data_IF_685369699063
#
_entry.id   IF_685369699063
#
_cell.length_a   1.000
_cell.length_b   1.000
_cell.length_c   1.000
_cell.angle_alpha   90.00
_cell.angle_beta   90.00
_cell.angle_gamma   90.00
#
_symmetry.space_group_name_H-M   'P 1'
#
loop_
_entity.id
_entity.type
_entity.pdbx_description
1 polymer ?
#
# COMPACT_ATOMS: atom_id res chain seq x y z
N UNK A 1 -63.13 -17.45 -28.22
CA UNK A 1 -64.30 -16.73 -29.15
C UNK A 1 -65.34 -16.27 -27.76
N UNK A 2 -64.84 -15.32 -27.22
CA UNK A 2 -64.93 -13.69 -27.43
C UNK A 2 -66.04 -13.89 -26.89
N UNK A 3 -66.86 -12.80 -25.87
CA UNK A 3 -65.90 -11.45 -25.32
C UNK A 3 -66.41 -11.57 -23.78
N UNK A 4 -65.31 -10.43 -23.17
CA UNK A 4 -65.33 -9.76 -21.95
C UNK A 4 -65.66 -8.70 -22.65
N UNK A 5 -67.05 -7.81 -21.45
CA UNK A 5 -67.33 -6.26 -21.79
C UNK A 5 -66.48 -5.62 -21.08
N UNK A 6 -66.23 -4.56 -21.58
CA UNK A 6 -65.82 -2.82 -20.76
C UNK A 6 -64.97 -2.83 -19.74
N UNK A 7 -63.62 -2.56 -20.03
CA UNK A 7 -63.25 -1.42 -18.79
C UNK A 7 -63.62 -0.24 -18.50
N UNK A 8 -64.18 -0.24 -17.68
CA UNK A 8 -64.24 1.30 -16.93
C UNK A 8 -62.99 2.08 -16.70
N UNK A 9 -62.66 2.83 -17.88
CA UNK A 9 -61.56 3.60 -17.78
C UNK A 9 -62.27 4.63 -16.36
N UNK A 10 -61.58 4.45 -15.63
CA UNK A 10 -61.60 5.35 -14.24
C UNK A 10 -60.34 6.83 -14.28
N UNK A 11 -61.14 7.79 -14.99
CA UNK A 11 -60.22 9.17 -15.10
C UNK A 11 -60.05 9.53 -14.05
N UNK A 12 -58.56 9.16 -13.15
CA UNK A 12 -58.27 10.21 -11.44
C UNK A 12 -58.23 11.39 -11.84
N UNK A 13 -58.73 12.44 -11.58
CA UNK A 13 -58.42 13.91 -11.61
C UNK A 13 -56.78 14.27 -11.67
N UNK A 14 -56.14 14.71 -12.01
CA UNK A 14 -54.11 15.82 -11.77
C UNK A 14 -54.34 15.96 -10.24
N UNK A 15 -54.86 15.76 -9.57
CA UNK A 15 -54.02 16.34 -8.23
C UNK A 15 -53.66 15.57 -6.71
N UNK A 16 -53.53 14.60 -7.43
CA UNK A 16 -53.03 13.05 -6.32
C UNK A 16 -51.45 12.94 -6.73
N UNK A 17 -50.53 13.56 -7.68
CA UNK A 17 -49.62 13.43 -7.83
C UNK A 17 -48.76 14.34 -6.95
N UNK A 18 -48.92 14.07 -5.64
CA UNK A 18 -48.08 14.94 -4.81
C UNK A 18 -47.62 13.90 -3.24
N UNK A 19 -47.83 12.51 -3.59
CA UNK A 19 -48.16 11.59 -2.56
C UNK A 19 -46.94 10.48 -2.50
N UNK A 20 -46.77 10.25 -3.41
CA UNK A 20 -45.14 9.38 -3.93
C UNK A 20 -43.55 9.11 -4.16
N UNK A 21 -43.64 10.83 -4.18
CA UNK A 21 -42.38 11.14 -4.28
C UNK A 21 -41.85 12.03 -3.20
N UNK A 22 -42.10 11.06 -2.02
CA UNK A 22 -41.19 11.17 -0.77
C UNK A 22 -41.93 10.18 0.08
N UNK A 23 -40.91 9.66 0.07
CA UNK A 23 -39.14 9.17 0.98
C UNK A 23 -39.33 7.74 0.81
N UNK A 24 -37.94 8.15 -0.24
CA UNK A 24 -37.07 7.15 -0.40
C UNK A 24 -36.06 7.73 -0.84
N UNK A 25 -35.33 9.08 0.06
CA UNK A 25 -34.26 9.59 0.06
C UNK A 25 -32.87 8.34 0.18
N UNK A 26 -32.17 8.03 -1.07
CA UNK A 26 -31.30 7.13 -1.03
C UNK A 26 -30.17 7.58 -0.02
N UNK A 27 -29.94 6.55 1.34
CA UNK A 27 -29.43 7.40 2.25
C UNK A 27 -28.09 7.94 1.29
N UNK A 28 -27.28 8.66 1.72
CA UNK A 28 -26.54 9.55 1.22
C UNK A 28 -25.02 8.60 0.65
N UNK A 29 -25.25 7.85 -1.08
CA UNK A 29 -24.28 7.26 -1.35
C UNK A 29 -22.92 7.34 -0.86
N UNK A 30 -22.39 6.21 0.04
CA UNK A 30 -21.05 6.68 0.81
C UNK A 30 -20.01 6.86 -0.98
N UNK A 31 -19.55 7.57 -1.35
CA UNK A 31 -18.74 7.69 -2.14
C UNK A 31 -17.34 7.16 -1.87
N UNK A 32 -16.83 5.79 -2.67
CA UNK A 32 -15.55 5.19 -2.24
C UNK A 32 -14.78 5.54 -1.31
N UNK A 33 -14.27 5.30 -0.96
CA UNK A 33 -12.74 5.64 -0.47
C UNK A 33 -11.76 5.76 -1.36
N UNK A 34 -10.78 6.57 -1.61
CA UNK A 34 -9.90 6.97 -2.53
C UNK A 34 -8.65 5.97 -1.82
N UNK A 35 -8.27 5.32 -2.94
CA UNK A 35 -6.61 4.24 -2.40
C UNK A 35 -5.69 4.61 -2.70
N UNK A 36 -4.73 4.47 -1.50
CA UNK A 36 -3.41 5.43 -1.85
C UNK A 36 -2.13 4.53 -1.55
N UNK A 37 -0.98 3.88 -2.18
CA UNK A 37 -0.41 3.05 -1.61
C UNK A 37 1.08 4.12 -1.74
N UNK A 38 1.83 3.87 -0.01
CA UNK A 38 2.68 4.91 -0.12
C UNK A 38 3.87 3.70 -0.02
N UNK A 39 5.11 4.60 -0.07
CA UNK A 39 6.73 4.10 0.08
C UNK A 39 6.75 4.16 1.57
N UNK A 40 7.37 3.07 2.44
CA UNK A 40 8.09 3.34 3.83
C UNK A 40 9.09 3.98 3.62
N UNK A 41 9.33 5.01 4.55
CA UNK A 41 10.26 6.23 4.97
C UNK A 41 10.46 7.40 3.77
N UNK A 42 9.20 6.96 3.00
CA UNK A 42 9.23 8.12 1.45
C UNK A 42 8.19 9.13 1.70
N UNK A 43 7.94 9.72 1.10
CA UNK A 43 7.15 11.23 0.66
C UNK A 43 5.50 10.33 -0.12
N UNK A 44 4.59 10.76 0.59
CA UNK A 44 3.15 10.57 -0.26
C UNK A 44 1.95 11.55 0.02
N UNK A 45 1.46 11.92 -1.18
CA UNK A 45 0.59 12.74 -1.42
C UNK A 45 -1.03 12.18 -1.34
N UNK A 46 -2.08 12.13 0.02
CA UNK A 46 -3.46 12.01 0.10
C UNK A 46 -3.88 13.10 -0.71
N UNK A 47 -5.12 12.80 -1.91
CA UNK A 47 -5.79 13.48 -2.59
C UNK A 47 -6.93 14.10 -1.87
N UNK A 48 -7.13 15.31 -1.94
CA UNK A 48 -8.33 15.71 -1.37
C UNK A 48 -9.02 16.92 -2.28
N UNK A 49 -10.35 17.11 -3.13
CA UNK A 49 -10.53 18.41 -3.71
C UNK A 49 -11.98 18.78 -3.17
N UNK A 50 -11.81 19.59 -2.76
CA UNK A 50 -13.22 20.72 -2.72
C UNK A 50 -13.58 22.10 -3.35
N UNK A 51 -14.87 22.03 -3.41
CA UNK A 51 -15.24 23.40 -3.98
C UNK A 51 -14.52 24.69 -2.98
N UNK A 52 -13.75 25.61 -3.76
CA UNK A 52 -13.57 26.80 -2.66
C UNK A 52 -14.99 27.65 -2.65
N UNK A 53 -14.99 28.11 -1.74
CA UNK A 53 -16.28 29.15 -1.49
C UNK A 53 -16.02 30.04 -0.08
N UNK A 54 -15.06 30.82 -0.19
CA UNK A 54 -15.30 32.05 0.98
C UNK A 54 -14.18 31.58 1.92
N UNK A 55 -14.46 31.86 3.16
CA UNK A 55 -13.41 31.01 4.50
C UNK A 55 -13.21 29.96 4.44
N UNK A 56 -12.39 29.48 4.49
CA UNK A 56 -12.09 27.83 4.14
C UNK A 56 -11.41 27.30 5.66
N UNK A 57 -11.89 26.18 6.36
CA UNK A 57 -11.25 25.56 7.11
C UNK A 57 -10.74 24.32 6.64
N UNK A 58 -9.52 23.52 6.60
CA UNK A 58 -9.12 22.02 6.56
C UNK A 58 -8.89 21.45 7.68
N UNK A 59 -9.33 20.23 7.81
CA UNK A 59 -9.03 19.14 9.12
C UNK A 59 -8.50 17.99 8.27
N UNK A 60 -7.65 17.63 8.49
CA UNK A 60 -7.22 16.26 8.07
C UNK A 60 -7.15 15.34 9.70
N UNK A 61 -8.01 14.44 9.53
CA UNK A 61 -8.28 13.13 10.70
C UNK A 61 -8.04 11.77 10.35
N UNK A 62 -6.91 10.83 11.04
CA UNK A 62 -7.01 10.03 10.95
C UNK A 62 -7.92 8.60 11.60
N UNK A 63 -8.46 7.94 11.07
CA UNK A 63 -10.51 7.70 11.09
C UNK A 63 -9.97 6.08 11.80
N UNK A 64 -9.00 5.63 11.95
CA UNK A 64 -8.59 4.24 12.24
C UNK A 64 -9.07 3.54 13.76
N UNK A 65 -10.14 3.51 14.32
CA UNK A 65 -10.52 3.29 15.82
C UNK A 65 -10.27 4.92 16.22
N UNK A 66 -9.53 4.90 16.85
CA UNK A 66 -9.46 6.67 17.57
C UNK A 66 -9.19 7.72 16.40
N UNK A 67 -9.86 8.59 15.98
CA UNK A 67 -9.75 9.46 15.97
C UNK A 67 -8.42 10.58 16.23
N UNK A 68 -7.52 10.54 15.21
CA UNK A 68 -6.45 11.52 15.34
C UNK A 68 -6.24 12.29 14.47
N UNK A 69 -5.82 13.13 15.05
CA UNK A 69 -5.95 14.59 14.60
C UNK A 69 -4.46 14.81 13.48
N UNK A 70 -4.74 14.82 12.30
CA UNK A 70 -3.36 14.40 11.38
C UNK A 70 -2.95 16.54 11.25
N UNK A 71 -4.04 16.99 10.67
CA UNK A 71 -3.11 18.23 9.92
C UNK A 71 -4.91 19.20 9.88
N UNK A 72 -4.23 20.74 10.45
CA UNK A 72 -5.24 21.70 10.63
C UNK A 72 -5.33 22.91 9.71
N UNK A 73 -5.73 23.30 8.93
CA UNK A 73 -5.12 24.56 8.18
C UNK A 73 -6.59 25.55 8.94
N UNK A 74 -6.53 26.56 9.40
CA UNK A 74 -7.61 27.80 9.25
C UNK A 74 -6.87 29.04 9.78
N UNK A 75 -7.97 30.15 9.46
CA UNK A 75 -7.07 31.60 9.66
C UNK A 75 -6.82 31.88 11.34
N UNK A 76 -7.39 30.84 12.09
CA UNK A 76 -6.78 30.80 13.26
C UNK A 76 -5.27 30.69 14.24
N UNK A 77 -4.61 30.00 13.03
CA UNK A 77 -3.31 29.58 13.64
C UNK A 77 -3.17 28.61 14.49
N UNK A 78 -4.36 27.85 15.54
CA UNK A 78 -4.21 27.03 16.74
C UNK A 78 -3.40 25.85 16.36
N UNK A 79 -2.40 25.45 17.04
CA UNK A 79 -1.59 24.16 16.65
C UNK A 79 -2.29 22.89 17.10
N UNK A 80 -3.44 22.31 17.05
CA UNK A 80 -4.14 21.24 17.85
C UNK A 80 -3.85 20.17 16.94
N UNK A 81 -2.73 19.81 16.92
CA UNK A 81 -2.14 18.69 15.73
C UNK A 81 -1.65 17.65 16.67
N UNK A 82 -1.92 15.80 16.34
CA UNK A 82 -0.82 15.12 17.09
C UNK A 82 0.71 15.51 16.50
N UNK A 83 1.56 14.74 18.15
CA UNK A 83 2.58 14.98 18.17
C UNK A 83 3.31 13.81 16.80
N UNK A 84 2.54 13.04 16.69
CA UNK A 84 2.60 11.59 15.54
C UNK A 84 3.20 12.24 13.78
N UNK A 85 2.50 13.73 13.84
CA UNK A 85 1.92 14.02 12.35
C UNK A 85 3.17 15.52 12.52
N UNK A 86 3.50 16.31 13.41
CA UNK A 86 3.86 17.10 13.43
C UNK A 86 5.07 17.25 12.91
N UNK A 87 5.65 18.38 11.74
CA UNK A 87 6.98 18.42 10.82
C UNK A 87 6.87 17.23 9.40
N UNK A 88 5.86 16.55 9.85
CA UNK A 88 5.71 15.72 8.46
C UNK A 88 4.40 15.58 7.75
N UNK A 89 3.46 16.83 8.00
CA UNK A 89 2.47 17.08 7.47
C UNK A 89 2.74 18.46 6.67
N UNK A 90 2.19 18.43 5.45
CA UNK A 90 1.52 19.68 5.21
C UNK A 90 0.82 20.03 3.65
N UNK A 91 0.33 21.13 3.70
CA UNK A 91 -0.92 21.27 2.97
C UNK A 91 -0.18 22.05 1.34
N UNK A 92 -0.74 22.31 -0.05
CA UNK A 92 -0.27 22.75 -0.86
C UNK A 92 -0.89 24.26 -1.05
N UNK A 93 -0.61 25.05 -0.25
CA UNK A 93 -0.94 26.18 0.61
C UNK A 93 -1.38 27.58 -1.03
N UNK A 94 -0.45 27.05 -1.60
CA UNK A 94 -1.02 28.20 -3.53
C UNK A 94 -2.07 27.41 -3.51
N UNK A 95 -2.31 26.17 -3.91
CA UNK A 95 -3.26 25.62 -4.43
C UNK A 95 -4.79 25.38 -3.65
N UNK A 96 -4.75 25.81 -2.57
CA UNK A 96 -6.13 26.03 -1.47
C UNK A 96 -7.25 26.77 -1.88
N UNK A 97 -6.71 28.24 -2.68
CA UNK A 97 -7.94 28.88 -3.20
C UNK A 97 -8.47 28.36 -5.03
N UNK A 98 -7.82 27.08 -5.13
CA UNK A 98 -8.22 26.62 -6.25
C UNK A 98 -8.96 24.98 -5.99
N UNK A 99 -9.25 24.77 -4.86
CA UNK A 99 -10.22 23.71 -4.61
C UNK A 99 -9.18 22.36 -3.76
N UNK A 100 -7.94 22.74 -3.85
CA UNK A 100 -6.61 21.67 -3.57
C UNK A 100 -6.63 21.56 -2.29
N UNK A 101 -7.04 20.33 -1.53
CA UNK A 101 -6.86 20.57 -0.04
C UNK A 101 -5.93 18.81 0.31
N UNK A 102 -5.26 18.58 -0.84
CA UNK A 102 -4.43 17.67 -0.50
C UNK A 102 -3.24 17.60 0.40
N UNK A 103 -2.98 16.26 0.96
CA UNK A 103 -2.12 16.27 1.98
C UNK A 103 -0.87 16.14 1.77
N UNK A 104 0.30 16.39 1.71
CA UNK A 104 1.79 15.86 1.71
C UNK A 104 1.78 15.33 3.43
N UNK A 105 2.39 13.92 3.19
CA UNK A 105 2.78 13.17 4.24
C UNK A 105 4.37 12.81 3.91
N UNK A 106 5.67 13.08 4.93
CA UNK A 106 6.72 12.71 5.02
C UNK A 106 7.13 11.78 5.67
N UNK A 107 7.92 10.69 5.86
CA UNK A 107 8.45 9.85 5.99
C UNK A 107 8.12 8.98 6.57
N UNK A 108 7.06 8.06 5.73
CA UNK A 108 5.70 7.51 6.05
C UNK A 108 6.32 6.50 6.93
N UNK A 109 5.60 6.13 7.76
CA UNK A 109 5.89 5.08 8.47
C UNK A 109 4.60 3.68 8.20
N UNK A 110 4.74 2.56 9.16
CA UNK A 110 3.88 0.91 8.99
C UNK A 110 2.39 2.26 9.53
N UNK A 111 2.81 2.69 10.64
CA UNK A 111 1.59 3.13 12.08
C UNK A 111 0.62 4.51 11.26
N UNK A 112 1.49 4.68 9.63
CA UNK A 112 0.48 5.65 9.16
C UNK A 112 -0.65 5.06 8.18
N UNK A 113 -0.37 3.54 8.32
CA UNK A 113 -1.73 3.15 7.09
C UNK A 113 -2.93 3.21 8.33
N UNK A 114 -3.71 2.83 7.11
CA UNK A 114 -5.45 3.05 7.89
C UNK A 114 -5.97 4.02 6.78
N UNK A 115 -7.59 4.61 7.52
CA UNK A 115 -8.35 5.48 6.91
C UNK A 115 -8.17 6.96 7.42
N UNK A 116 -8.22 7.83 6.30
CA UNK A 116 -7.87 9.03 6.65
C UNK A 116 -9.66 9.71 6.14
N UNK A 117 -9.83 10.97 6.93
CA UNK A 117 -10.89 11.55 6.29
C UNK A 117 -10.73 13.17 6.26
N UNK A 118 -10.76 13.74 4.93
CA UNK A 118 -10.84 15.06 4.63
C UNK A 118 -11.72 15.73 4.83
N UNK A 119 -11.94 16.62 5.53
CA UNK A 119 -13.28 17.74 6.07
C UNK A 119 -12.64 18.89 5.75
N UNK A 120 -13.54 19.58 4.76
CA UNK A 120 -13.07 20.62 4.41
C UNK A 120 -14.22 21.68 4.74
N UNK A 121 -14.22 22.77 5.65
CA UNK A 121 -15.69 23.65 5.68
C UNK A 121 -15.37 24.45 5.05
N UNK A 122 -16.33 25.49 4.04
CA UNK A 122 -16.58 26.85 3.82
C UNK A 122 -17.79 27.09 4.20
N UNK A 123 -17.54 28.56 3.81
CA UNK A 123 -19.05 29.40 4.31
C UNK A 123 -20.41 28.99 3.74
N UNK A 124 -20.37 27.98 3.01
CA UNK A 124 -21.95 27.89 2.20
C UNK A 124 -22.03 26.46 2.57
N UNK A 125 -20.97 25.47 2.60
CA UNK A 125 -20.74 23.86 2.69
C UNK A 125 -19.54 22.94 3.07
N UNK A 126 -20.13 22.19 3.62
CA UNK A 126 -18.76 21.51 4.44
C UNK A 126 -18.90 20.11 3.22
N UNK A 127 -17.39 19.82 3.13
CA UNK A 127 -17.50 18.14 2.37
C UNK A 127 -16.54 17.28 3.60
N UNK A 128 -16.84 16.17 3.22
CA UNK A 128 -16.03 15.06 3.47
C UNK A 128 -15.81 14.04 2.60
N UNK A 129 -14.29 13.75 2.28
CA UNK A 129 -13.92 12.94 1.66
C UNK A 129 -12.98 12.05 2.43
N UNK A 130 -12.89 10.28 1.97
CA UNK A 130 -11.84 9.89 2.75
C UNK A 130 -10.82 8.61 1.87
N UNK A 131 -10.02 8.76 2.22
CA UNK A 131 -8.46 8.09 1.34
C UNK A 131 -8.14 6.88 2.74
N UNK A 132 -8.20 6.30 2.13
CA UNK A 132 -7.00 4.61 2.56
C UNK A 132 -5.98 4.11 1.85
N UNK A 133 -4.99 5.06 3.22
CA UNK A 133 -3.53 5.00 2.88
C UNK A 133 -3.20 3.36 3.05
N UNK A 134 -2.39 2.72 2.06
CA UNK A 134 -1.84 1.42 2.89
C UNK A 134 -0.31 2.02 2.55
N UNK A 135 0.54 0.88 3.57
CA UNK A 135 2.21 1.16 3.14
C UNK A 135 2.72 -0.02 2.52
N UNK A 136 3.65 0.13 1.75
CA UNK A 136 4.93 -1.06 1.29
C UNK A 136 5.99 -0.65 1.73
N UNK A 137 7.05 -1.74 1.28
CA UNK A 137 8.38 -1.09 1.79
C UNK A 137 8.89 -2.33 0.63
N UNK A 138 8.98 -1.78 -0.62
CA UNK A 138 9.46 -3.16 -1.90
C UNK A 138 10.73 -3.75 -1.61
N UNK A 139 11.07 -4.67 -2.23
CA UNK A 139 12.37 -5.21 -2.71
C UNK A 139 13.21 -4.40 -3.29
N UNK A 140 14.24 -4.04 -2.51
CA UNK A 140 15.09 -2.95 -3.24
C UNK A 140 16.54 -3.89 -3.24
N UNK A 141 17.08 -4.35 -2.98
CA UNK A 141 18.53 -5.47 -2.85
C UNK A 141 17.60 -6.34 -2.21
N UNK A 142 18.93 -7.75 -3.38
CA UNK A 142 19.22 -8.91 -2.88
C UNK A 142 20.43 -9.60 -3.01
N UNK A 143 21.16 -9.52 -1.65
CA UNK A 143 22.30 -10.21 -1.86
C UNK A 143 22.47 -11.82 -1.58
N UNK A 144 23.49 -12.34 -2.65
CA UNK A 144 24.13 -13.55 -2.85
C UNK A 144 25.14 -13.33 -1.92
N UNK A 145 25.84 -14.60 -1.16
CA UNK A 145 26.70 -14.73 -0.22
C UNK A 145 27.38 -16.21 0.22
N UNK A 146 28.52 -16.41 -0.50
CA UNK A 146 29.07 -17.61 -0.74
C UNK A 146 29.61 -17.45 0.89
N UNK A 147 29.51 -19.04 1.47
CA UNK A 147 30.46 -19.32 3.02
C UNK A 147 30.67 -20.66 2.48
N UNK A 148 31.70 -20.85 3.17
CA UNK A 148 32.27 -22.69 3.36
C UNK A 148 31.68 -23.28 1.92
N UNK A 149 30.74 -23.59 2.50
CA UNK A 149 29.86 -25.13 1.71
C UNK A 149 28.21 -24.37 1.84
N UNK A 150 27.71 -23.34 1.58
CA UNK A 150 26.62 -22.56 2.09
C UNK A 150 26.23 -21.45 1.18
N UNK A 151 25.43 -21.20 0.10
CA UNK A 151 24.87 -20.07 -0.40
C UNK A 151 23.65 -19.44 0.26
N UNK A 152 24.20 -18.25 0.55
CA UNK A 152 23.09 -17.39 1.69
C UNK A 152 23.01 -16.29 1.09
N UNK A 153 21.07 -16.13 0.56
CA UNK A 153 20.33 -15.03 -0.35
C UNK A 153 20.07 -14.48 1.04
N UNK A 154 19.79 -12.89 1.05
CA UNK A 154 19.29 -11.94 1.94
C UNK A 154 18.89 -10.87 1.12
N UNK A 155 17.88 -10.25 1.86
CA UNK A 155 17.50 -9.20 1.77
C UNK A 155 16.37 -8.63 3.03
N UNK A 156 16.67 -7.32 3.26
CA UNK A 156 16.06 -6.69 4.35
C UNK A 156 14.97 -5.45 3.84
N UNK A 157 14.52 -5.23 5.40
CA UNK A 157 13.29 -3.82 5.32
C UNK A 157 12.19 -4.17 4.08
N UNK A 158 11.76 -5.14 4.09
CA UNK A 158 10.47 -5.40 3.26
C UNK A 158 9.20 -5.94 3.83
N UNK A 159 7.95 -5.06 2.98
CA UNK A 159 6.40 -5.17 3.90
C UNK A 159 5.78 -5.36 2.76
N UNK A 160 5.23 -6.13 2.60
CA UNK A 160 4.61 -7.04 3.65
C UNK A 160 5.61 -8.20 3.29
N UNK A 161 4.78 -9.21 4.09
CA UNK A 161 5.55 -10.51 4.68
C UNK A 161 6.36 -10.82 3.36
N UNK A 162 7.65 -10.90 2.57
CA UNK A 162 8.33 -12.01 1.77
C UNK A 162 8.35 -13.14 2.05
N UNK A 163 8.27 -13.76 0.27
CA UNK A 163 8.62 -15.10 0.34
C UNK A 163 10.12 -15.43 -0.68
N UNK A 164 10.76 -16.14 0.04
CA UNK A 164 12.13 -16.62 -1.15
C UNK A 164 12.44 -17.70 -1.70
N UNK A 165 12.20 -17.57 -2.86
CA UNK A 165 12.52 -18.66 -3.65
C UNK A 165 14.05 -18.85 -4.38
N UNK A 166 14.53 -20.39 -4.42
CA UNK A 166 15.72 -20.86 -5.37
C UNK A 166 15.57 -21.30 -6.50
N UNK A 167 16.52 -21.38 -7.36
CA UNK A 167 16.78 -22.16 -8.50
C UNK A 167 18.02 -21.99 -8.49
N UNK A 168 18.66 -23.09 -8.75
CA UNK A 168 20.02 -23.79 -9.25
C UNK A 168 20.43 -24.30 -10.44
N UNK A 169 21.51 -24.31 -11.32
CA UNK A 169 21.36 -24.41 -12.70
C UNK A 169 20.85 -26.38 -12.56
N UNK A 170 20.53 -26.64 -13.82
CA UNK A 170 20.70 -28.62 -14.06
C UNK A 170 20.32 -28.95 -12.48
N UNK A 171 19.52 -28.24 -11.61
CA UNK A 171 19.29 -29.12 -10.58
C UNK A 171 17.54 -28.63 -9.86
N UNK A 172 16.39 -29.68 -10.23
CA UNK A 172 15.03 -29.49 -9.85
C UNK A 172 15.16 -28.92 -8.70
N UNK A 173 14.10 -27.92 -7.97
CA UNK A 173 13.70 -27.20 -7.00
C UNK A 173 13.92 -28.59 -5.75
N UNK A 174 13.11 -29.76 -6.25
CA UNK A 174 12.83 -30.78 -5.24
C UNK A 174 13.92 -30.77 -4.00
N UNK A 175 15.22 -30.87 -5.24
CA UNK A 175 16.57 -31.81 -4.79
C UNK A 175 17.23 -30.34 -3.87
N UNK A 176 17.03 -29.31 -3.72
CA UNK A 176 17.10 -28.09 -3.24
C UNK A 176 16.89 -28.14 -1.34
N UNK A 177 17.94 -28.80 -0.38
CA UNK A 177 17.51 -28.30 1.05
C UNK A 177 18.41 -27.19 1.41
N UNK A 178 17.07 -26.29 1.04
CA UNK A 178 16.89 -25.10 1.77
C UNK A 178 16.46 -24.53 3.08
N UNK A 179 16.84 -23.46 3.54
CA UNK A 179 16.57 -23.05 5.07
C UNK A 179 16.20 -21.82 4.91
N UNK A 180 15.00 -21.24 5.32
CA UNK A 180 14.52 -19.99 5.18
C UNK A 180 13.94 -19.62 6.64
N UNK A 181 14.50 -18.84 6.71
CA UNK A 181 14.49 -17.51 7.80
C UNK A 181 13.49 -16.17 7.54
N UNK A 182 12.54 -15.55 8.34
CA UNK A 182 11.97 -14.45 8.47
C UNK A 182 11.78 -14.07 9.64
N UNK A 183 12.43 -12.83 9.83
CA UNK A 183 12.49 -12.20 11.04
C UNK A 183 11.84 -10.46 10.49
N UNK A 184 10.87 -10.46 11.92
CA UNK A 184 10.09 -9.07 11.85
C UNK A 184 11.26 -8.19 12.88
N UNK A 185 11.63 -6.73 12.33
CA UNK A 185 11.65 -5.59 12.87
C UNK A 185 10.89 -4.70 14.03
N UNK A 186 11.34 -4.06 15.01
CA UNK A 186 10.62 -3.49 15.81
C UNK A 186 9.56 -2.32 15.07
N UNK A 187 9.77 -1.99 14.15
CA UNK A 187 9.28 -1.33 13.02
C UNK A 187 8.27 -1.66 12.22
N UNK A 188 7.99 -3.32 12.02
CA UNK A 188 7.39 -4.23 11.55
C UNK A 188 7.34 -4.53 10.13
N UNK A 189 8.99 -4.24 9.29
CA UNK A 189 9.69 -4.70 8.27
C UNK A 189 10.06 -6.01 8.45
N UNK A 190 10.23 -6.65 7.75
CA UNK A 190 10.78 -8.29 7.80
C UNK A 190 11.90 -8.08 6.77
N UNK A 191 13.11 -8.89 7.30
CA UNK A 191 13.92 -9.39 6.97
C UNK A 191 14.03 -11.07 6.58
N UNK A 192 14.76 -11.10 5.37
CA UNK A 192 14.71 -12.48 4.92
C UNK A 192 15.67 -12.99 4.34
N UNK A 193 15.92 -14.02 5.15
CA UNK A 193 17.36 -15.00 4.64
C UNK A 193 17.00 -16.40 4.46
N UNK A 194 17.76 -16.60 3.28
CA UNK A 194 17.65 -18.26 2.85
C UNK A 194 18.93 -18.84 2.72
N UNK A 195 19.05 -19.73 3.20
CA UNK A 195 20.31 -20.57 2.91
C UNK A 195 20.36 -22.00 2.52
N UNK A 196 21.58 -22.48 1.83
CA UNK A 196 21.27 -23.53 0.34
C UNK A 196 22.95 -24.32 0.88
N UNK A 197 22.89 -25.46 0.82
CA UNK A 197 24.14 -26.38 1.18
C UNK A 197 24.26 -25.92 -0.42
N UNK A 198 25.50 -25.88 -0.86
CA UNK A 198 26.14 -26.36 -1.81
C UNK A 198 25.68 -27.52 -2.96
N UNK A 199 25.31 -27.96 -3.87
CA UNK A 199 25.36 -28.89 -5.07
C UNK A 199 26.62 -29.19 -5.21
N UNK A 200 27.16 -30.67 -4.95
CA UNK A 200 28.29 -31.06 -5.15
C UNK A 200 29.21 -31.22 -6.29
N UNK A 201 27.99 -31.74 -7.26
CA UNK A 201 28.61 -32.60 -8.16
C UNK A 201 28.84 -31.72 -9.87
N UNK A 202 28.51 -30.60 -9.47
CA UNK A 202 28.80 -29.70 -10.70
C UNK A 202 30.20 -28.80 -10.78
N UNK A 203 30.92 -28.73 -12.31
CA UNK A 203 31.36 -28.15 -12.38
C UNK A 203 31.75 -26.81 -12.26
N UNK A 204 30.33 -26.21 -12.57
CA UNK A 204 30.11 -24.88 -12.84
C UNK A 204 28.23 -24.45 -12.38
N UNK A 205 28.19 -24.22 -11.09
CA UNK A 205 26.61 -24.03 -10.69
C UNK A 205 26.32 -22.28 -10.63
N UNK A 206 25.03 -22.10 -11.37
CA UNK A 206 24.39 -20.96 -10.85
C UNK A 206 22.96 -20.90 -10.03
N UNK A 207 23.37 -20.18 -9.11
CA UNK A 207 22.59 -20.37 -7.90
C UNK A 207 22.10 -18.42 -8.35
N UNK A 208 20.57 -18.99 -8.08
CA UNK A 208 19.57 -17.76 -8.33
C UNK A 208 18.67 -17.67 -7.35
N UNK A 209 18.48 -16.59 -6.19
CA UNK A 209 17.47 -16.54 -5.65
C UNK A 209 16.71 -15.39 -5.92
N UNK A 210 15.00 -15.38 -5.56
CA UNK A 210 14.05 -14.87 -5.91
C UNK A 210 13.60 -14.60 -4.72
N UNK A 211 13.61 -12.90 -4.57
CA UNK A 211 12.78 -12.77 -3.16
C UNK A 211 11.39 -11.78 -3.52
N UNK A 212 9.91 -11.88 -3.08
CA UNK A 212 9.38 -11.32 -3.61
C UNK A 212 8.03 -11.32 -2.34
N UNK A 213 7.00 -10.49 -2.61
CA UNK A 213 6.16 -10.19 -2.32
C UNK A 213 4.90 -9.88 -3.40
N UNK A 214 3.90 -9.39 -3.03
CA UNK A 214 2.20 -9.55 -3.66
C UNK A 214 2.71 -8.09 -4.36
N UNK A 215 3.54 -7.19 -4.02
CA UNK A 215 3.89 -6.07 -4.45
C UNK A 215 5.03 -5.75 -5.29
N UNK A 216 5.79 -6.67 -5.09
CA UNK A 216 7.62 -6.63 -5.81
C UNK A 216 7.91 -7.72 -5.77
N UNK A 217 8.74 -7.84 -6.37
CA UNK A 217 10.21 -9.19 -7.44
C UNK A 217 11.72 -8.34 -7.23
N UNK A 218 12.44 -9.27 -6.39
CA UNK A 218 13.94 -9.07 -7.21
C UNK A 218 14.71 -10.44 -7.32
N UNK A 219 15.14 -10.35 -7.95
CA UNK A 219 16.32 -12.04 -8.51
C UNK A 219 17.80 -11.34 -8.48
N UNK A 220 18.31 -12.40 -7.62
CA UNK A 220 19.65 -12.24 -7.46
C UNK A 220 20.18 -13.51 -8.09
N UNK A 221 21.48 -13.71 -9.25
CA UNK A 221 21.92 -14.80 -9.60
C UNK A 221 24.06 -14.52 -9.27
N UNK A 222 24.11 -15.70 -8.92
CA UNK A 222 25.54 -15.67 -8.16
C UNK A 222 26.08 -17.26 -9.23
N UNK A 223 27.56 -16.94 -10.15
CA UNK A 223 27.68 -18.39 -10.75
C UNK A 223 29.00 -19.20 -9.85
N UNK A 224 29.34 -20.01 -9.36
CA UNK A 224 30.29 -20.65 -8.46
C UNK A 224 30.90 -21.39 -9.85
N UNK A 225 32.48 -21.11 -9.85
CA UNK A 225 33.18 -22.36 -10.96
C UNK A 225 33.49 -23.14 -10.00
N UNK A 226 33.79 -24.37 -9.78
CA UNK A 226 34.76 -24.95 -8.98
C UNK A 226 36.27 -25.58 -9.87
N UNK A 227 36.80 -25.28 -9.69
CA UNK A 227 38.23 -25.55 -10.11
C UNK A 227 38.04 -26.84 -9.89
N UNK A 228 38.62 -27.67 -11.37
CA UNK A 228 39.05 -29.34 -11.36
C UNK A 228 39.97 -29.29 -10.25
N UNK A 229 40.06 -30.26 -9.28
CA UNK A 229 41.18 -30.86 -8.31
C UNK A 229 41.75 -31.86 -9.58
N UNK A 230 42.51 -31.49 -10.14
CA UNK A 230 42.90 -32.39 -11.22
C UNK A 230 44.37 -32.97 -10.01
N UNK A 231 43.74 -34.94 -10.00
CA UNK A 231 44.78 -35.49 -9.39
C UNK A 231 46.20 -35.95 -9.94
N UNK A 232 46.63 -34.92 -10.93
CA UNK A 232 47.87 -35.47 -11.39
C UNK A 232 49.00 -34.41 -10.95
N UNK A 233 48.39 -33.53 -10.63
CA UNK A 233 49.82 -32.23 -9.54
C UNK A 233 50.22 -32.68 -7.98
N UNK A 234 50.09 -34.01 -7.58
CA UNK A 234 51.14 -34.62 -6.54
C UNK A 234 52.10 -35.45 -7.20
N UNK A 235 52.82 -34.95 -8.03
CA UNK A 235 54.05 -35.76 -8.59
C UNK A 235 55.16 -34.36 -9.06
N UNK A 236 55.83 -34.44 -8.42
CA UNK A 236 57.53 -33.82 -8.50
C UNK A 236 58.15 -33.18 -7.28
#
# INVERSE_FOLDING_TARGET
LGDFPTSNTVVYPLKWIKCVLRWYWPGAVQSPDTQVGCVFGGSCVLPCRFQPNGDTTLHWVKVNGKEVKVHRYSRDQDKDQDPLYEERTSLFHDQISGGNASLSLARVNLQDQGRYQCYASTTHYNQETFVTLTVTAPVTKVDIVLGNNTVTCQSRGIYPRPQLTWSVSNHPATVLQNTTEVHEDDQGLYDISGSLRTVYNDTVSTYSCSVHNEHSARKATMRLHRKSLNPENCQK
#
